data_IF_306951771959
#
_entry.id   IF_306951771959
#
_cell.length_a   1.000
_cell.length_b   1.000
_cell.length_c   1.000
_cell.angle_alpha   90.00
_cell.angle_beta   90.00
_cell.angle_gamma   90.00
#
_symmetry.space_group_name_H-M   'P 1'
#
loop_
_entity.id
_entity.type
_entity.pdbx_description
1 polymer ?
#
# COMPACT_ATOMS: atom_id res chain seq x y z
N UNK A 1 -40.84 -33.98 51.23
CA UNK A 1 -39.67 -33.67 52.38
C UNK A 1 -40.34 -32.25 53.00
N UNK A 2 -41.06 -31.81 53.64
CA UNK A 2 -40.95 -30.44 54.19
C UNK A 2 -39.60 -29.91 55.40
N UNK A 3 -38.88 -29.43 55.38
CA UNK A 3 -38.09 -28.98 55.95
C UNK A 3 -38.38 -27.90 57.13
N UNK A 4 -39.04 -27.99 57.96
CA UNK A 4 -39.45 -27.14 58.89
C UNK A 4 -38.49 -26.35 59.47
N UNK A 5 -38.13 -24.57 59.60
CA UNK A 5 -37.10 -24.45 59.87
C UNK A 5 -37.72 -23.78 61.36
N UNK A 6 -37.06 -24.28 62.69
CA UNK A 6 -37.83 -23.97 64.12
C UNK A 6 -36.06 -22.97 63.73
N UNK A 7 -36.52 -21.43 64.23
CA UNK A 7 -35.89 -20.14 65.03
C UNK A 7 -36.26 -20.40 66.51
N UNK A 8 -35.47 -21.05 67.37
CA UNK A 8 -35.42 -20.73 68.75
C UNK A 8 -34.27 -19.64 68.89
N UNK A 9 -34.74 -18.34 69.15
CA UNK A 9 -34.32 -17.82 69.55
C UNK A 9 -33.64 -18.09 71.44
N UNK A 10 -32.38 -18.31 71.07
CA UNK A 10 -31.52 -18.28 72.34
C UNK A 10 -30.45 -17.45 72.47
N UNK A 11 -30.74 -16.47 73.30
CA UNK A 11 -29.19 -15.93 74.10
C UNK A 11 -28.02 -15.67 72.94
N UNK A 12 -27.65 -14.32 72.29
CA UNK A 12 -26.69 -14.23 72.04
C UNK A 12 -26.34 -13.39 72.95
N UNK A 13 -25.16 -13.81 73.33
CA UNK A 13 -24.05 -12.99 74.55
C UNK A 13 -23.39 -11.67 73.62
N UNK A 14 -23.84 -11.28 74.10
CA UNK A 14 -23.39 -9.62 73.77
C UNK A 14 -21.81 -9.85 73.08
N UNK A 15 -21.49 -9.69 72.42
CA UNK A 15 -19.87 -10.17 71.26
C UNK A 15 -19.66 -8.68 71.97
N UNK A 16 -18.43 -8.32 73.19
CA UNK A 16 -17.95 -7.49 73.61
C UNK A 16 -17.04 -7.24 72.22
N UNK A 17 -16.58 -6.08 71.26
CA UNK A 17 -15.64 -5.99 70.46
C UNK A 17 -14.40 -6.30 70.86
N UNK A 18 -14.25 -7.65 70.18
CA UNK A 18 -12.90 -7.68 70.57
C UNK A 18 -12.15 -6.98 69.74
N UNK A 19 -11.27 -5.98 70.59
CA UNK A 19 -10.37 -4.55 70.31
C UNK A 19 -9.10 -5.90 69.44
N UNK A 20 -9.39 -6.08 68.20
CA UNK A 20 -8.29 -6.15 67.32
C UNK A 20 -7.05 -5.48 68.08
N UNK A 21 -6.50 -5.61 69.21
CA UNK A 21 -5.43 -5.25 69.33
C UNK A 21 -4.57 -5.39 68.47
N UNK A 22 -3.60 -5.07 68.05
CA UNK A 22 -2.22 -5.24 67.19
C UNK A 22 -0.96 -6.17 67.61
N UNK A 23 -1.29 -7.46 68.10
CA UNK A 23 -0.65 -8.03 68.64
C UNK A 23 -0.56 -9.63 68.93
N UNK A 24 -0.77 -9.31 67.18
CA UNK A 24 -0.66 -10.86 66.57
C UNK A 24 0.18 -10.44 64.98
N UNK A 25 0.44 -9.78 65.26
CA UNK A 25 1.92 -9.03 64.25
C UNK A 25 2.97 -8.62 64.45
N UNK A 26 3.56 -9.81 65.36
CA UNK A 26 5.16 -9.66 66.27
C UNK A 26 5.31 -11.17 66.03
N UNK A 27 5.86 -11.06 64.68
CA UNK A 27 7.49 -12.15 64.91
C UNK A 27 7.09 -12.47 63.06
N UNK A 28 7.57 -11.74 62.20
CA UNK A 28 8.41 -11.79 60.93
C UNK A 28 9.02 -10.68 60.42
N UNK A 29 9.89 -10.07 61.31
CA UNK A 29 10.94 -8.52 61.27
C UNK A 29 11.91 -9.79 61.36
N UNK A 30 12.24 -9.34 59.67
CA UNK A 30 13.64 -9.49 58.99
C UNK A 30 13.52 -9.44 57.30
N UNK A 31 13.70 -8.35 57.04
CA UNK A 31 14.12 -7.98 55.68
C UNK A 31 14.25 -8.76 54.21
N UNK A 32 13.30 -8.84 53.67
CA UNK A 32 12.60 -8.92 52.28
C UNK A 32 11.70 -8.59 51.55
N UNK A 33 11.05 -7.96 51.81
CA UNK A 33 9.50 -7.57 51.22
C UNK A 33 9.79 -6.92 50.20
N UNK A 34 9.70 -7.41 48.31
CA UNK A 34 10.48 -6.82 47.72
C UNK A 34 9.05 -5.51 47.71
N UNK A 35 10.26 -4.82 47.38
CA UNK A 35 9.57 -3.14 47.13
C UNK A 35 8.55 -3.43 45.59
N UNK A 36 7.78 -3.45 46.31
CA UNK A 36 6.64 -3.85 45.08
C UNK A 36 6.75 -2.28 44.36
N UNK A 37 6.72 -2.14 43.48
CA UNK A 37 6.68 -0.59 42.52
C UNK A 37 5.28 0.15 43.02
N UNK A 38 5.41 1.45 43.59
CA UNK A 38 4.27 2.14 43.75
C UNK A 38 3.44 1.96 42.81
N UNK A 39 2.72 1.19 41.66
CA UNK A 39 1.93 1.42 40.98
C UNK A 39 0.59 1.46 41.07
N UNK A 40 0.13 1.35 40.27
CA UNK A 40 -1.79 1.60 40.33
C UNK A 40 -2.46 0.92 40.79
N UNK A 41 -1.62 -0.26 41.37
CA UNK A 41 -2.72 -1.34 42.25
C UNK A 41 -3.09 -0.64 43.98
N UNK A 42 -1.74 -0.12 44.27
CA UNK A 42 -2.16 0.62 45.12
C UNK A 42 -3.11 1.83 45.55
N UNK A 43 -3.26 2.16 44.67
CA UNK A 43 -4.12 3.92 44.47
C UNK A 43 -5.15 3.20 44.83
N UNK A 44 -5.74 2.17 44.09
CA UNK A 44 -7.08 1.28 44.02
C UNK A 44 -7.70 0.79 45.70
N UNK A 45 -6.68 -0.16 45.92
CA UNK A 45 -6.74 -0.55 47.42
C UNK A 45 -7.21 0.71 48.40
N UNK A 46 -5.76 1.76 48.30
CA UNK A 46 -5.91 2.51 49.45
C UNK A 46 -7.66 3.71 49.06
N UNK A 47 -7.94 3.35 47.61
CA UNK A 47 -9.42 4.17 47.62
C UNK A 47 -10.35 3.45 48.49
N UNK A 48 -10.10 2.33 48.23
CA UNK A 48 -11.59 1.80 48.83
C UNK A 48 -11.64 1.25 50.19
N UNK A 49 -10.27 1.27 51.02
CA UNK A 49 -10.28 2.01 52.16
C UNK A 49 -10.67 2.51 52.38
N UNK A 50 -10.04 4.08 52.42
CA UNK A 50 -10.71 5.16 52.58
C UNK A 50 -12.40 5.34 52.57
N UNK A 51 -13.00 4.94 51.57
CA UNK A 51 -14.31 5.00 51.14
C UNK A 51 -14.76 3.86 52.38
N UNK A 52 -14.51 3.01 53.04
CA UNK A 52 -15.37 2.05 53.65
C UNK A 52 -14.89 2.53 55.23
N UNK A 53 -13.90 3.00 55.50
CA UNK A 53 -13.37 4.30 56.62
C UNK A 53 -14.61 5.34 57.10
N UNK A 54 -14.95 5.75 55.55
CA UNK A 54 -15.99 6.88 55.63
C UNK A 54 -17.04 6.23 55.80
N UNK A 55 -17.31 5.68 55.18
CA UNK A 55 -19.36 4.79 55.03
C UNK A 55 -18.87 4.30 56.75
N UNK A 56 -17.87 3.74 57.55
CA UNK A 56 -18.70 3.11 58.63
C UNK A 56 -18.38 4.57 59.56
N UNK A 57 -17.53 5.52 59.72
CA UNK A 57 -18.11 6.80 60.36
C UNK A 57 -19.06 7.42 60.19
N UNK A 58 -20.12 7.59 59.12
CA UNK A 58 -21.00 7.92 58.52
C UNK A 58 -22.38 7.16 59.39
N UNK A 59 -21.61 5.29 59.31
CA UNK A 59 -22.73 4.53 60.01
C UNK A 59 -23.40 4.83 61.42
N UNK A 60 -21.87 5.17 62.08
CA UNK A 60 -21.89 5.44 63.50
C UNK A 60 -22.58 6.41 63.53
N UNK A 61 -22.55 7.50 63.04
CA UNK A 61 -22.68 9.01 63.32
C UNK A 61 -23.91 9.22 63.46
N UNK A 62 -24.84 8.31 62.20
CA UNK A 62 -26.60 7.79 62.13
C UNK A 62 -26.81 7.46 62.84
N UNK A 63 -26.32 6.24 63.15
CA UNK A 63 -26.84 5.32 64.39
C UNK A 63 -26.82 5.99 65.54
N UNK A 64 -26.04 6.94 66.36
CA UNK A 64 -25.80 8.21 67.31
C UNK A 64 -27.09 9.18 67.25
N UNK A 65 -27.18 9.92 66.33
CA UNK A 65 -28.35 10.63 66.12
C UNK A 65 -29.41 9.86 65.82
N UNK A 66 -30.31 8.93 65.30
CA UNK A 66 -31.12 8.17 66.01
C UNK A 66 -31.23 7.70 67.41
N UNK A 67 -30.65 7.45 68.21
CA UNK A 67 -30.25 7.52 69.41
C UNK A 67 -30.75 8.21 70.25
N UNK A 68 -29.82 9.92 69.94
CA UNK A 68 -30.10 10.87 70.75
C UNK A 68 -31.43 11.21 69.94
N UNK A 69 -32.27 11.08 68.55
CA UNK A 69 -33.55 11.65 68.48
C UNK A 69 -34.37 10.48 69.23
N UNK A 70 -34.21 9.09 69.40
CA UNK A 70 -35.33 8.50 70.42
C UNK A 70 -35.35 9.08 71.76
N UNK A 71 -34.36 9.03 72.44
CA UNK A 71 -33.86 9.62 73.61
C UNK A 71 -34.55 11.09 73.93
N UNK A 72 -34.55 11.96 73.04
CA UNK A 72 -35.28 13.04 73.35
C UNK A 72 -36.95 13.20 73.31
N UNK A 73 -36.84 11.94 72.46
CA UNK A 73 -38.94 11.65 72.65
C UNK A 73 -39.17 11.06 73.60
N UNK A 74 -38.43 9.97 73.77
CA UNK A 74 -39.08 8.75 74.52
C UNK A 74 -38.38 8.98 76.42
N UNK A 75 -37.43 10.32 76.80
CA UNK A 75 -37.37 10.65 77.94
C UNK A 75 -38.62 11.84 78.55
N UNK A 76 -39.04 11.79 77.60
CA UNK A 76 -40.09 12.84 78.07
C UNK A 76 -41.15 12.45 79.07
N UNK A 77 -41.60 13.65 79.88
CA UNK A 77 -42.94 13.45 80.65
C UNK A 77 -43.91 12.53 80.65
N UNK A 78 -44.46 12.61 79.18
CA UNK A 78 -45.24 11.81 78.54
C UNK A 78 -44.91 10.60 78.07
N UNK A 79 -44.14 9.89 78.39
CA UNK A 79 -43.20 8.35 77.70
C UNK A 79 -42.46 8.01 79.08
N UNK A 80 -41.40 7.49 78.74
CA UNK A 80 -40.26 6.85 79.93
C UNK A 80 -40.06 7.53 81.16
N UNK A 81 -40.22 9.04 81.19
CA UNK A 81 -40.00 10.16 82.24
C UNK A 81 -38.82 9.78 82.59
N UNK A 82 -37.62 8.96 82.04
CA UNK A 82 -35.85 9.36 82.01
C UNK A 82 -35.30 8.69 81.05
N UNK A 83 -34.22 9.35 80.63
CA UNK A 83 -33.03 8.92 79.83
C UNK A 83 -32.80 7.35 80.03
N UNK A 84 -32.73 6.79 81.37
CA UNK A 84 -32.74 5.53 81.79
C UNK A 84 -33.51 4.54 81.71
N UNK A 85 -34.99 4.97 82.12
CA UNK A 85 -36.31 4.09 81.68
C UNK A 85 -36.49 4.18 79.75
N UNK A 86 -36.00 5.17 79.62
CA UNK A 86 -36.34 4.94 77.74
C UNK A 86 -35.39 4.11 77.12
N UNK A 87 -34.35 3.79 77.97
CA UNK A 87 -32.97 2.65 77.32
C UNK A 87 -33.44 1.41 77.91
N UNK A 88 -33.99 0.96 78.71
CA UNK A 88 -34.28 -0.08 79.65
C UNK A 88 -34.87 -1.28 78.66
N UNK A 89 -34.79 -1.93 78.66
CA UNK A 89 -35.56 -3.23 77.64
C UNK A 89 -37.31 -3.48 78.36
N UNK A 90 -37.74 -2.85 78.97
CA UNK A 90 -39.63 -2.97 79.38
C UNK A 90 -39.91 -1.39 79.88
N UNK A 91 -38.59 -0.26 79.51
CA UNK A 91 -38.93 1.04 79.59
C UNK A 91 -39.26 1.76 81.13
N UNK A 92 -38.45 1.21 81.95
CA UNK A 92 -39.03 1.33 83.61
C UNK A 92 -39.44 0.60 84.12
N UNK A 93 -40.40 -0.23 83.46
CA UNK A 93 -41.31 -0.82 84.00
C UNK A 93 -40.73 -2.46 84.82
N UNK A 94 -41.71 -2.76 85.59
CA UNK A 94 -41.24 -4.11 86.43
C UNK A 94 -41.34 -5.00 85.34
N UNK A 95 -40.55 -6.64 84.89
CA UNK A 95 -40.68 -7.27 84.28
C UNK A 95 -42.35 -7.70 83.49
N UNK A 96 -42.78 -8.50 84.97
CA UNK A 96 -43.80 -8.76 85.01
C UNK A 96 -45.23 -7.88 84.45
N UNK A 97 -44.87 -6.42 84.77
CA UNK A 97 -45.85 -5.50 84.61
C UNK A 97 -45.78 -5.41 82.77
N UNK A 98 -44.71 -5.37 82.02
CA UNK A 98 -44.27 -5.25 81.15
C UNK A 98 -44.83 -6.08 80.28
N UNK A 99 -44.72 -7.77 80.58
CA UNK A 99 -44.75 -8.84 80.27
C UNK A 99 -46.35 -8.98 79.64
N UNK A 100 -47.33 -8.58 80.93
CA UNK A 100 -49.08 -8.57 80.62
C UNK A 100 -49.21 -8.01 79.65
N UNK A 101 -48.75 -5.95 80.19
CA UNK A 101 -48.85 -5.43 78.85
C UNK A 101 -48.88 -5.94 77.42
N UNK A 102 -47.45 -6.58 77.20
CA UNK A 102 -46.58 -6.89 75.56
C UNK A 102 -48.35 -7.93 75.90
N UNK A 103 -48.70 -8.87 76.54
CA UNK A 103 -49.88 -9.83 76.19
C UNK A 103 -50.54 -8.97 75.73
N UNK A 104 -51.63 -8.05 76.88
CA UNK A 104 -52.81 -7.81 76.16
C UNK A 104 -52.76 -7.08 74.65
N UNK A 105 -51.78 -6.11 74.67
CA UNK A 105 -51.82 -5.88 73.50
C UNK A 105 -51.47 -6.83 71.99
N UNK A 106 -50.71 -8.09 72.17
CA UNK A 106 -50.82 -9.22 71.26
C UNK A 106 -52.06 -9.94 71.11
N UNK A 107 -52.86 -9.98 72.15
CA UNK A 107 -54.31 -9.85 72.23
C UNK A 107 -54.96 -9.48 71.14
N UNK A 108 -54.91 -7.58 71.91
CA UNK A 108 -56.12 -6.94 71.00
C UNK A 108 -55.52 -6.88 69.45
N UNK A 109 -54.09 -7.05 69.09
CA UNK A 109 -53.75 -7.24 67.55
C UNK A 109 -53.97 -8.24 66.77
N UNK A 110 -54.17 -9.38 67.43
CA UNK A 110 -55.25 -10.55 66.93
C UNK A 110 -56.35 -10.82 66.92
N UNK A 111 -56.99 -10.09 67.92
CA UNK A 111 -58.53 -9.78 67.91
C UNK A 111 -59.08 -9.05 66.53
N UNK A 112 -58.00 -7.97 66.00
CA UNK A 112 -58.57 -7.36 65.12
C UNK A 112 -58.68 -7.98 63.52
N UNK A 113 -58.28 -9.14 63.47
CA UNK A 113 -58.31 -9.79 61.98
C UNK A 113 -56.95 -10.07 61.48
N UNK A 114 -56.25 -11.26 61.25
CA UNK A 114 -55.37 -11.32 60.93
C UNK A 114 -55.52 -11.58 59.17
N UNK A 115 -55.67 -10.38 58.42
CA UNK A 115 -55.81 -9.83 56.97
C UNK A 115 -55.25 -9.14 55.88
N UNK A 116 -54.14 -8.56 56.52
CA UNK A 116 -53.18 -7.67 56.29
C UNK A 116 -52.18 -7.72 56.22
N UNK A 117 -51.44 -8.68 55.39
CA UNK A 117 -50.02 -9.05 55.47
C UNK A 117 -48.90 -7.89 54.97
N UNK A 118 -48.99 -7.05 56.00
CA UNK A 118 -48.07 -5.70 55.13
C UNK A 118 -46.91 -5.51 56.57
N UNK A 119 -45.87 -5.53 56.29
CA UNK A 119 -44.78 -5.12 57.62
C UNK A 119 -44.81 -3.51 57.49
N UNK A 120 -45.22 -3.06 57.54
CA UNK A 120 -45.44 -1.15 57.56
C UNK A 120 -46.08 -0.84 59.04
N UNK A 121 -47.72 -1.41 59.33
CA UNK A 121 -48.62 -0.53 59.52
C UNK A 121 -48.53 -0.86 61.36
N UNK A 122 -48.02 0.32 61.70
CA UNK A 122 -47.02 0.94 62.73
C UNK A 122 -47.51 2.37 62.99
N UNK A 123 -48.53 3.21 62.01
CA UNK A 123 -48.17 4.45 61.83
C UNK A 123 -49.80 5.18 61.58
N UNK A 124 -50.61 4.76 61.83
CA UNK A 124 -51.83 5.51 61.30
C UNK A 124 -53.30 4.74 61.96
N UNK A 125 -53.23 3.90 62.81
CA UNK A 125 -54.46 3.74 63.27
C UNK A 125 -55.15 4.95 63.84
N UNK A 126 -56.95 4.58 63.36
CA UNK A 126 -57.45 6.35 63.74
C UNK A 126 -58.11 6.25 65.08
N UNK A 127 -58.38 6.89 65.70
CA UNK A 127 -58.18 7.86 67.20
C UNK A 127 -59.15 7.16 68.09
N UNK A 128 -59.96 6.25 67.44
CA UNK A 128 -61.53 5.72 67.96
C UNK A 128 -60.65 4.51 68.25
N UNK A 129 -59.16 3.73 67.92
CA UNK A 129 -59.23 2.84 68.44
C UNK A 129 -58.26 2.37 69.68
N UNK A 130 -57.65 3.94 69.81
CA UNK A 130 -57.23 4.07 71.00
C UNK A 130 -58.25 3.92 72.88
N UNK A 131 -58.68 4.34 72.69
CA UNK A 131 -59.88 4.19 73.62
C UNK A 131 -59.99 2.40 74.07
N UNK A 132 -60.83 2.07 73.22
CA UNK A 132 -60.75 0.49 73.66
C UNK A 132 -59.63 -0.22 74.00
N UNK A 133 -58.42 0.15 73.13
CA UNK A 133 -57.05 -0.55 73.75
C UNK A 133 -56.78 -0.08 75.09
N UNK A 134 -56.57 1.36 75.83
CA UNK A 134 -56.74 1.46 76.86
C UNK A 134 -57.97 1.16 78.39
N UNK A 135 -58.86 0.58 77.60
CA UNK A 135 -59.45 -0.19 78.57
C UNK A 135 -59.36 -0.88 78.77
N UNK A 136 -58.74 -1.83 77.69
CA UNK A 136 -58.47 -3.58 77.69
C UNK A 136 -56.93 -3.42 78.55
N UNK A 137 -56.07 -2.42 78.69
CA UNK A 137 -55.12 -2.57 79.17
C UNK A 137 -54.98 -2.46 80.92
N UNK A 138 -56.09 -1.52 80.99
CA UNK A 138 -56.63 -0.77 82.58
C UNK A 138 -57.29 -2.38 83.07
N UNK A 139 -57.85 -3.18 82.47
CA UNK A 139 -58.60 -4.39 83.07
C UNK A 139 -56.89 -5.45 83.24
N UNK A 140 -56.46 -5.61 82.48
CA UNK A 140 -55.16 -6.36 81.92
C UNK A 140 -54.31 -6.32 83.04
N UNK A 141 -54.24 -5.09 83.90
CA UNK A 141 -53.01 -4.42 84.46
C UNK A 141 -54.23 -3.97 86.04
N UNK A 142 -54.14 -4.62 87.13
CA UNK A 142 -54.90 -3.65 87.95
C UNK A 142 -53.62 -3.04 88.80
N UNK A 143 -54.18 -1.76 89.31
CA UNK A 143 -53.46 -1.14 89.97
C UNK A 143 -52.14 -0.16 89.60
N UNK A 144 -52.20 -0.04 88.26
CA UNK A 144 -51.21 1.23 87.11
C UNK A 144 -52.48 1.82 86.77
N UNK A 145 -52.13 3.18 87.04
CA UNK A 145 -52.48 4.30 86.85
C UNK A 145 -53.26 4.12 84.96
N UNK A 146 -54.20 4.93 84.48
CA UNK A 146 -54.42 4.77 83.03
C UNK A 146 -53.52 6.00 82.30
N UNK A 147 -52.97 7.04 83.40
CA UNK A 147 -51.81 7.71 82.38
C UNK A 147 -50.47 7.10 82.50
N UNK A 148 -49.87 6.62 83.56
CA UNK A 148 -48.95 5.96 83.26
C UNK A 148 -48.95 4.08 82.43
N UNK A 149 -50.16 3.69 81.64
CA UNK A 149 -50.62 2.85 81.03
C UNK A 149 -50.24 3.35 79.52
N UNK A 150 -50.72 4.69 79.22
CA UNK A 150 -50.94 6.02 78.01
C UNK A 150 -49.39 6.21 77.97
N UNK A 151 -48.59 6.60 79.15
CA UNK A 151 -47.11 6.81 78.68
C UNK A 151 -46.52 5.71 78.19
N UNK A 152 -46.47 4.50 79.07
CA UNK A 152 -45.54 3.24 78.28
C UNK A 152 -46.13 2.77 77.20
N UNK A 153 -47.43 2.97 76.89
CA UNK A 153 -47.75 2.95 75.59
C UNK A 153 -47.57 3.64 74.40
N UNK A 154 -47.28 4.96 74.94
CA UNK A 154 -46.31 6.04 73.85
C UNK A 154 -45.00 5.85 73.93
N UNK A 155 -44.30 5.26 74.73
CA UNK A 155 -42.88 5.04 74.74
C UNK A 155 -42.44 3.62 73.83
N UNK A 156 -43.70 2.40 74.31
CA UNK A 156 -43.24 1.15 72.99
C UNK A 156 -43.69 1.58 71.98
N UNK A 157 -44.61 2.48 71.34
CA UNK A 157 -44.88 2.71 69.91
C UNK A 157 -43.21 3.65 69.42
N UNK A 158 -42.51 4.42 70.10
CA UNK A 158 -41.74 5.21 69.99
C UNK A 158 -40.28 4.10 69.77
N UNK A 159 -40.43 3.33 70.67
CA UNK A 159 -39.35 1.86 70.80
C UNK A 159 -39.68 1.40 69.28
N UNK A 160 -40.80 0.90 68.88
CA UNK A 160 -40.85 0.39 67.71
C UNK A 160 -40.39 1.06 66.61
N UNK A 161 -41.07 2.21 66.31
CA UNK A 161 -40.04 3.05 65.29
C UNK A 161 -38.47 3.00 65.27
N UNK A 162 -38.16 2.94 66.24
CA UNK A 162 -36.36 3.36 66.44
C UNK A 162 -35.75 2.14 65.92
N UNK A 163 -36.53 0.70 66.59
CA UNK A 163 -36.05 -0.37 66.07
C UNK A 163 -35.93 -0.44 64.68
N UNK A 164 -37.03 -0.28 64.17
CA UNK A 164 -37.12 -0.44 62.56
C UNK A 164 -36.54 0.31 61.63
N UNK A 165 -36.06 1.98 62.06
CA UNK A 165 -35.37 2.51 61.78
C UNK A 165 -33.54 2.33 61.98
N UNK A 166 -33.37 1.97 62.95
CA UNK A 166 -32.30 1.14 63.51
C UNK A 166 -31.87 0.00 62.62
N UNK A 167 -32.85 -1.25 62.20
CA UNK A 167 -32.86 -2.38 61.59
C UNK A 167 -33.07 -1.44 59.68
N UNK A 168 -33.49 -0.36 59.63
CA UNK A 168 -33.33 -0.27 58.27
C UNK A 168 -32.20 0.31 57.51
N UNK A 169 -31.48 0.94 58.87
CA UNK A 169 -30.10 1.75 58.67
C UNK A 169 -28.89 0.85 58.73
N UNK A 170 -29.18 -0.28 59.06
CA UNK A 170 -27.99 -1.38 59.44
C UNK A 170 -27.89 -2.21 57.92
N UNK A 171 -29.17 -2.11 57.45
CA UNK A 171 -29.23 -3.12 56.03
C UNK A 171 -29.03 -1.97 55.16
N UNK A 172 -29.15 -0.94 55.09
CA UNK A 172 -28.62 0.07 54.06
C UNK A 172 -27.12 0.01 54.35
N UNK A 173 -26.30 0.21 55.36
CA UNK A 173 -24.92 0.12 55.87
C UNK A 173 -24.53 -1.36 55.00
N UNK A 174 -25.03 -2.36 55.20
CA UNK A 174 -24.76 -3.57 54.68
C UNK A 174 -24.58 -3.72 53.32
N UNK A 175 -25.76 -3.23 52.79
CA UNK A 175 -25.75 -3.20 51.44
C UNK A 175 -24.69 -2.70 50.65
N UNK A 176 -24.31 -0.93 51.21
CA UNK A 176 -23.32 0.12 50.87
C UNK A 176 -22.06 -0.15 50.90
N UNK A 177 -22.00 -1.49 51.89
CA UNK A 177 -20.76 -1.96 51.97
C UNK A 177 -19.95 -3.10 51.12
N UNK A 178 -21.41 -4.26 50.71
CA UNK A 178 -21.78 -5.12 49.68
C UNK A 178 -21.31 -4.75 48.63
N UNK A 179 -21.45 -3.50 48.70
CA UNK A 179 -21.27 -2.86 46.43
C UNK A 179 -20.35 -2.23 46.57
N UNK A 180 -19.56 -1.71 47.83
CA UNK A 180 -18.04 -1.01 47.73
C UNK A 180 -17.37 -2.28 47.64
N UNK A 181 -17.57 -3.38 48.37
CA UNK A 181 -16.65 -4.66 48.31
C UNK A 181 -16.85 -5.49 46.59
N UNK A 182 -17.91 -5.57 46.12
CA UNK A 182 -18.35 -5.45 44.49
C UNK A 182 -16.78 -4.35 43.95
N UNK A 183 -17.14 -3.42 44.28
CA UNK A 183 -16.96 -2.50 42.76
C UNK A 183 -15.02 -2.43 43.11
N UNK A 184 -14.54 -2.85 44.64
CA UNK A 184 -12.92 -3.22 44.67
C UNK A 184 -12.92 -4.79 43.96
N UNK A 185 -13.40 -5.65 44.17
CA UNK A 185 -13.24 -6.99 43.52
C UNK A 185 -13.57 -6.28 41.98
N UNK A 186 -14.25 -5.89 41.21
CA UNK A 186 -14.26 -5.69 40.14
C UNK A 186 -12.89 -4.83 39.29
N UNK A 187 -12.85 -3.64 40.19
CA UNK A 187 -11.31 -3.18 40.10
C UNK A 187 -10.29 -3.59 40.02
N UNK A 188 -10.15 -4.86 40.62
CA UNK A 188 -8.67 -5.48 41.23
C UNK A 188 -9.00 -6.54 39.86
N UNK A 189 -9.99 -6.67 39.65
CA UNK A 189 -9.76 -7.90 38.48
C UNK A 189 -9.52 -7.35 36.89
N UNK A 190 -10.43 -5.59 36.84
CA UNK A 190 -9.37 -4.77 35.49
C UNK A 190 -8.06 -4.72 35.27
N UNK A 191 -7.53 -4.45 37.07
CA UNK A 191 -5.90 -4.50 37.04
C UNK A 191 -5.26 -5.32 36.38
N UNK A 192 -5.96 -6.98 37.21
CA UNK A 192 -5.13 -8.26 36.84
C UNK A 192 -5.55 -8.25 34.92
N UNK A 193 -6.26 -8.32 34.32
CA UNK A 193 -6.66 -8.57 33.14
C UNK A 193 -5.69 -7.10 32.02
N UNK A 194 -5.59 -6.07 32.32
CA UNK A 194 -4.48 -5.47 32.04
C UNK A 194 -3.09 -5.65 31.92
N UNK A 195 -2.78 -6.55 33.05
CA UNK A 195 -1.39 -6.88 33.51
C UNK A 195 -1.52 -7.93 32.68
N UNK A 196 -2.46 -8.69 32.53
CA UNK A 196 -2.21 -9.93 31.31
C UNK A 196 -2.45 -9.60 30.04
N UNK A 197 -3.18 -8.53 29.45
CA UNK A 197 -3.17 -8.09 28.54
C UNK A 197 -1.77 -7.50 27.82
N UNK A 198 -0.87 -6.61 29.28
CA UNK A 198 0.21 -5.99 28.43
C UNK A 198 1.22 -6.83 28.70
N UNK A 199 1.51 -7.97 29.42
CA UNK A 199 2.71 -9.57 29.78
C UNK A 199 2.08 -10.26 27.84
N UNK A 200 0.47 -10.55 27.86
CA UNK A 200 0.61 -10.25 25.71
C UNK A 200 0.96 -9.57 25.22
N UNK A 201 1.08 -8.82 25.50
CA UNK A 201 1.55 -7.42 24.43
C UNK A 201 3.12 -7.51 24.03
N UNK A 202 3.75 -7.81 24.97
CA UNK A 202 5.01 -8.52 25.27
C UNK A 202 5.70 -8.97 24.71
N UNK A 203 4.99 -9.89 24.68
CA UNK A 203 5.15 -11.74 24.20
C UNK A 203 4.75 -11.67 22.53
N UNK A 204 4.08 -10.88 22.01
CA UNK A 204 3.94 -10.75 20.87
C UNK A 204 4.77 -9.64 20.08
N UNK A 205 5.21 -9.01 20.53
CA UNK A 205 6.39 -7.99 20.10
C UNK A 205 7.59 -8.46 20.42
N UNK A 206 7.88 -9.42 21.23
CA UNK A 206 8.96 -10.47 21.13
C UNK A 206 9.15 -11.30 19.62
N UNK A 207 8.12 -11.87 19.49
CA UNK A 207 7.58 -13.25 18.55
C UNK A 207 7.66 -11.62 17.55
N UNK A 208 7.10 -10.61 17.14
CA UNK A 208 7.67 -9.49 15.84
C UNK A 208 9.05 -9.21 15.88
N UNK A 209 9.78 -9.06 16.66
CA UNK A 209 11.20 -8.34 16.71
C UNK A 209 11.89 -10.27 16.04
N UNK A 210 11.07 -11.13 16.63
CA UNK A 210 12.26 -12.39 16.36
C UNK A 210 11.99 -12.69 14.35
N UNK A 211 11.06 -12.40 14.25
CA UNK A 211 10.44 -12.51 12.74
C UNK A 211 10.58 -11.65 11.86
N UNK A 212 11.20 -10.15 12.75
CA UNK A 212 11.89 -9.59 11.95
C UNK A 212 13.62 -9.58 11.74
N UNK A 213 14.19 -9.97 12.61
CA UNK A 213 15.48 -10.60 12.73
C UNK A 213 15.74 -11.42 11.98
N UNK A 214 14.71 -12.44 11.73
CA UNK A 214 14.66 -13.59 10.54
C UNK A 214 14.29 -12.99 9.40
N UNK A 215 13.64 -12.58 9.12
CA UNK A 215 14.20 -11.84 7.42
C UNK A 215 14.62 -10.98 7.21
N UNK A 216 15.33 -10.21 7.94
CA UNK A 216 16.94 -9.62 7.98
C UNK A 216 18.07 -10.67 7.84
N UNK A 217 17.85 -11.89 8.10
CA UNK A 217 18.96 -12.41 8.29
C UNK A 217 18.67 -13.45 7.09
N UNK A 218 17.42 -13.43 6.43
CA UNK A 218 17.16 -14.14 5.16
C UNK A 218 17.76 -12.89 3.99
N UNK A 219 17.73 -11.57 4.28
CA UNK A 219 18.05 -10.84 3.08
C UNK A 219 19.13 -10.65 3.30
N UNK A 220 19.86 -10.58 4.38
CA UNK A 220 21.05 -10.60 4.35
C UNK A 220 22.10 -11.69 3.37
N UNK A 221 21.44 -13.28 3.76
CA UNK A 221 21.98 -14.21 3.46
C UNK A 221 21.51 -14.42 1.35
N UNK A 222 20.34 -13.68 0.85
CA UNK A 222 20.47 -13.29 -0.48
C UNK A 222 21.05 -12.41 -0.99
N UNK A 223 21.23 -11.33 -0.03
CA UNK A 223 22.46 -10.11 -0.79
C UNK A 223 23.64 -10.85 -1.30
N UNK A 224 24.15 -11.58 -0.03
CA UNK A 224 25.60 -12.49 -0.14
C UNK A 224 25.42 -13.52 -1.44
N UNK A 225 24.50 -14.50 -1.43
CA UNK A 225 24.49 -14.96 -2.40
C UNK A 225 23.75 -14.51 -4.33
N UNK A 226 23.34 -13.16 -3.82
CA UNK A 226 23.21 -12.51 -5.37
C UNK A 226 25.12 -11.97 -5.59
N UNK A 227 25.47 -11.84 -4.48
CA UNK A 227 26.89 -11.01 -4.70
C UNK A 227 28.33 -12.11 -4.73
N UNK A 228 27.80 -13.20 -4.45
CA UNK A 228 28.47 -14.78 -4.81
C UNK A 228 28.47 -14.76 -6.43
N UNK A 229 26.95 -14.90 -7.06
CA UNK A 229 26.83 -14.68 -8.26
C UNK A 229 26.78 -13.69 -8.97
N UNK A 230 27.05 -12.67 -8.77
CA UNK A 230 27.76 -11.46 -9.29
C UNK A 230 29.34 -11.64 -9.76
N UNK A 231 30.04 -12.14 -8.86
CA UNK A 231 31.40 -12.05 -8.76
C UNK A 231 31.70 -13.52 -9.49
N UNK A 232 30.89 -14.35 -9.36
CA UNK A 232 31.03 -15.68 -10.27
C UNK A 232 31.15 -15.14 -12.24
N UNK A 233 29.76 -14.19 -12.18
CA UNK A 233 29.43 -13.83 -13.61
C UNK A 233 30.42 -13.05 -14.27
N UNK A 234 31.20 -12.00 -12.91
CA UNK A 234 32.73 -11.44 -13.64
C UNK A 234 33.63 -12.26 -13.88
N UNK A 235 33.57 -12.91 -13.45
CA UNK A 235 34.98 -13.89 -13.47
C UNK A 235 34.80 -14.96 -14.80
N UNK A 236 33.34 -15.28 -15.16
CA UNK A 236 33.12 -16.10 -16.41
C UNK A 236 33.68 -14.82 -17.56
N UNK A 237 32.79 -13.71 -16.93
CA UNK A 237 32.72 -12.62 -18.38
C UNK A 237 34.61 -12.26 -18.45
N UNK A 238 35.58 -12.16 -17.86
CA UNK A 238 36.97 -11.86 -17.58
C UNK A 238 37.90 -13.13 -18.02
N UNK A 239 37.21 -14.22 -17.58
CA UNK A 239 38.19 -15.55 -18.30
C UNK A 239 37.26 -15.67 -20.14
N UNK A 240 36.60 -15.21 -19.81
CA UNK A 240 35.78 -15.47 -21.47
C UNK A 240 36.71 -14.44 -22.58
N UNK A 241 36.63 -12.89 -22.13
CA UNK A 241 37.29 -12.10 -22.66
C UNK A 241 39.04 -12.15 -22.75
N UNK A 242 39.85 -12.99 -21.86
CA UNK A 242 41.12 -13.27 -21.91
C UNK A 242 41.30 -14.68 -22.71
N UNK A 243 40.56 -15.44 -22.63
CA UNK A 243 40.10 -16.67 -24.09
C UNK A 243 40.32 -16.31 -25.10
N UNK A 244 39.20 -15.29 -25.67
CA UNK A 244 39.33 -14.59 -26.74
C UNK A 244 40.37 -13.69 -27.29
N UNK A 245 41.07 -13.42 -26.32
CA UNK A 245 42.53 -12.25 -26.42
C UNK A 245 43.24 -13.76 -26.90
N UNK A 246 43.38 -14.49 -26.42
CA UNK A 246 44.16 -15.99 -26.83
C UNK A 246 44.22 -16.41 -28.31
N UNK A 247 42.83 -16.77 -28.54
CA UNK A 247 42.53 -16.96 -29.69
C UNK A 247 42.92 -16.02 -30.62
N UNK A 248 42.72 -14.54 -30.75
CA UNK A 248 43.34 -13.99 -31.22
C UNK A 248 44.31 -13.33 -31.58
N UNK A 249 45.28 -13.68 -30.45
CA UNK A 249 46.71 -14.00 -30.92
C UNK A 249 46.88 -15.20 -31.70
N UNK A 250 46.62 -16.31 -31.40
CA UNK A 250 46.84 -17.39 -31.80
C UNK A 250 46.53 -17.66 -33.26
N UNK A 251 45.17 -16.83 -33.68
CA UNK A 251 44.41 -16.58 -35.26
C UNK A 251 45.51 -15.80 -35.86
N UNK A 252 45.85 -14.62 -35.47
CA UNK A 252 47.13 -13.62 -35.52
C UNK A 252 48.43 -14.04 -36.22
N UNK A 253 48.95 -15.02 -35.41
CA UNK A 253 50.09 -16.19 -35.47
C UNK A 253 50.29 -16.94 -37.02
N UNK A 254 48.67 -18.04 -36.35
CA UNK A 254 48.69 -18.53 -37.93
C UNK A 254 48.95 -17.98 -38.93
N UNK A 255 48.46 -16.89 -39.41
CA UNK A 255 47.62 -16.05 -40.50
C UNK A 255 49.28 -15.23 -40.89
N UNK A 256 50.33 -14.63 -39.57
CA UNK A 256 51.63 -14.55 -40.08
C UNK A 256 52.48 -15.56 -40.84
N UNK A 257 52.31 -16.65 -40.10
CA UNK A 257 53.09 -17.77 -40.96
C UNK A 257 52.50 -18.17 -42.03
N UNK A 258 51.19 -18.10 -42.32
CA UNK A 258 50.31 -18.35 -43.95
C UNK A 258 51.26 -17.28 -44.66
N UNK A 259 51.14 -15.76 -44.56
CA UNK A 259 51.86 -14.90 -45.09
C UNK A 259 52.92 -15.42 -45.37
N UNK A 260 53.56 -15.73 -44.44
CA UNK A 260 55.18 -15.80 -44.87
C UNK A 260 54.79 -16.95 -45.86
N UNK A 261 54.87 -17.75 -45.75
CA UNK A 261 54.74 -19.22 -46.55
C UNK A 261 54.19 -19.04 -48.11
N UNK A 262 53.26 -18.07 -48.28
CA UNK A 262 53.01 -17.02 -49.43
C UNK A 262 53.93 -16.22 -50.26
N UNK A 263 54.30 -15.27 -49.11
CA UNK A 263 55.87 -14.78 -49.06
C UNK A 263 57.14 -15.49 -49.96
N UNK A 264 57.51 -16.74 -49.25
CA UNK A 264 58.51 -17.68 -49.46
C UNK A 264 57.82 -18.23 -51.15
N UNK A 265 56.75 -18.76 -51.07
CA UNK A 265 56.53 -19.39 -52.97
C UNK A 265 56.36 -17.83 -53.52
N UNK A 266 56.05 -16.72 -53.46
CA UNK A 266 55.76 -15.98 -54.21
C UNK A 266 57.35 -15.55 -54.64
N UNK A 267 58.30 -15.46 -53.77
CA UNK A 267 60.11 -15.34 -54.02
C UNK A 267 60.01 -16.58 -54.91
N UNK A 268 60.40 -17.98 -54.76
CA UNK A 268 60.38 -18.70 -55.78
C UNK A 268 59.96 -18.58 -56.83
N UNK A 269 58.44 -18.39 -57.13
CA UNK A 269 58.14 -18.25 -58.43
C UNK A 269 58.97 -17.18 -59.08
N UNK A 270 59.04 -16.16 -58.43
CA UNK A 270 59.85 -14.87 -59.29
C UNK A 270 60.88 -15.26 -59.57
N UNK A 271 61.79 -16.20 -59.27
CA UNK A 271 63.01 -16.86 -59.14
C UNK A 271 63.18 -17.73 -60.34
N UNK A 272 61.96 -18.09 -60.06
CA UNK A 272 62.12 -19.66 -61.53
C UNK A 272 61.67 -18.53 -62.87
N UNK A 273 60.90 -17.31 -62.28
CA UNK A 273 60.44 -16.37 -63.70
C UNK A 273 61.86 -15.47 -64.58
N UNK A 274 62.66 -15.49 -63.21
CA UNK A 274 64.08 -14.56 -63.25
C UNK A 274 64.77 -15.47 -64.39
N UNK A 275 64.96 -16.98 -63.81
CA UNK A 275 65.62 -17.92 -64.82
C UNK A 275 65.14 -18.45 -66.55
N UNK A 276 63.41 -18.29 -66.55
CA UNK A 276 63.36 -18.00 -67.40
C UNK A 276 63.24 -17.19 -68.61
N UNK A 277 63.17 -15.80 -67.91
CA UNK A 277 63.05 -14.92 -69.05
C UNK A 277 64.85 -14.62 -69.33
N UNK A 278 65.84 -14.84 -68.46
CA UNK A 278 66.95 -14.71 -69.16
C UNK A 278 67.16 -16.07 -70.18
N UNK A 279 66.72 -17.23 -69.86
CA UNK A 279 66.44 -18.09 -71.32
C UNK A 279 65.74 -17.45 -72.60
N UNK A 280 64.92 -17.10 -71.91
CA UNK A 280 64.58 -15.92 -73.45
C UNK A 280 65.13 -14.86 -73.91
N UNK A 281 65.72 -14.31 -72.79
CA UNK A 281 66.83 -13.39 -73.63
C UNK A 281 67.65 -14.03 -74.79
N UNK A 282 68.12 -14.80 -74.39
CA UNK A 282 69.71 -15.73 -74.92
C UNK A 282 69.06 -16.21 -76.09
N UNK A 283 67.71 -16.40 -76.72
CA UNK A 283 66.71 -16.97 -77.73
C UNK A 283 66.43 -16.03 -78.72
N UNK A 284 65.61 -14.64 -77.93
CA UNK A 284 65.62 -13.83 -78.96
C UNK A 284 66.86 -12.85 -79.43
N UNK A 285 68.12 -13.18 -78.57
CA UNK A 285 69.13 -12.55 -79.51
C UNK A 285 69.70 -13.61 -80.51
N UNK A 286 69.52 -14.61 -80.14
CA UNK A 286 69.81 -15.78 -81.54
C UNK A 286 68.72 -15.62 -82.94
N UNK A 287 67.62 -15.04 -82.64
CA UNK A 287 66.35 -14.95 -83.25
C UNK A 287 66.73 -13.72 -84.65
N UNK A 288 66.95 -12.25 -83.26
CA UNK A 288 67.17 -11.04 -84.30
C UNK A 288 68.08 -10.90 -85.22
N UNK A 289 68.89 -11.60 -85.14
CA UNK A 289 70.29 -12.06 -86.05
C UNK A 289 70.06 -12.61 -87.43
N UNK A 290 69.17 -13.39 -87.43
CA UNK A 290 68.35 -14.35 -88.29
C UNK A 290 67.11 -13.56 -89.02
N UNK A 291 66.67 -12.41 -88.86
CA UNK A 291 65.60 -11.56 -89.27
C UNK A 291 66.15 -10.09 -89.74
N UNK A 292 66.97 -9.78 -89.11
CA UNK A 292 67.94 -8.73 -89.67
C UNK A 292 68.12 -8.74 -91.30
N UNK A 293 68.95 -10.35 -91.46
CA UNK A 293 69.19 -10.55 -93.20
C UNK A 293 67.94 -10.74 -93.68
N UNK A 294 66.61 -11.16 -93.21
CA UNK A 294 65.95 -11.24 -93.82
C UNK A 294 65.67 -10.42 -94.42
N UNK A 295 65.26 -9.05 -93.48
CA UNK A 295 64.17 -7.55 -93.74
C UNK A 295 65.02 -6.94 -94.88
N UNK A 296 66.60 -6.41 -95.11
CA UNK A 296 67.46 -6.62 -96.00
C UNK A 296 67.06 -6.82 -97.60
N UNK A 297 66.14 -8.00 -97.78
CA UNK A 297 66.30 -8.37 -98.79
C UNK A 297 64.60 -7.80 -99.75
N UNK A 298 63.77 -6.98 -98.34
CA UNK A 298 62.23 -7.19 -98.30
C UNK A 298 61.90 -5.67 -98.82
N UNK A 299 62.67 -4.96 -98.82
CA UNK A 299 62.74 -3.25 -98.47
C UNK A 299 62.39 -2.71 -99.82
N UNK A 300 63.00 -3.58 -101.19
CA UNK A 300 62.89 -2.79 -103.01
C UNK A 300 61.78 -2.98 -102.89
N UNK A 301 61.39 -4.20 -103.02
CA UNK A 301 60.04 -4.37 -103.28
C UNK A 301 58.58 -3.95 -102.51
N UNK A 302 58.66 -3.43 -101.62
CA UNK A 302 57.99 -2.58 -100.77
C UNK A 302 57.62 -1.32 -101.12
N UNK A 303 58.67 -0.85 -101.28
CA UNK A 303 59.08 1.14 -102.09
C UNK A 303 58.23 0.73 -103.06
N UNK A 304 57.87 0.20 -103.47
CA UNK A 304 57.57 -0.13 -105.21
C UNK A 304 55.81 -0.37 -104.95
N UNK A 305 54.89 -1.27 -104.08
CA UNK A 305 54.21 -1.26 -103.39
C UNK A 305 53.36 -0.28 -103.29
N UNK A 306 54.32 0.79 -101.96
CA UNK A 306 53.63 1.90 -101.35
C UNK A 306 53.39 3.18 -102.08
N UNK A 307 54.67 3.53 -102.84
CA UNK A 307 54.17 4.31 -104.31
C UNK A 307 52.80 4.47 -104.76
N UNK A 308 52.21 2.95 -105.26
CA UNK A 308 51.35 2.78 -106.22
C UNK A 308 50.08 2.85 -105.66
N UNK A 309 50.16 2.59 -103.79
CA UNK A 309 49.35 3.27 -103.15
C UNK A 309 49.07 4.46 -102.87
N UNK A 310 50.13 5.22 -102.35
CA UNK A 310 49.91 6.94 -102.25
C UNK A 310 49.60 7.50 -103.65
N UNK A 311 49.47 6.81 -104.72
CA UNK A 311 49.38 7.45 -106.21
C UNK A 311 47.73 7.19 -106.37
N UNK A 312 47.17 6.16 -105.82
CA UNK A 312 45.85 5.66 -105.86
C UNK A 312 44.83 6.35 -105.17
N UNK A 313 45.39 6.82 -103.70
CA UNK A 313 44.65 7.81 -102.53
C UNK A 313 44.75 8.71 -103.61
N UNK A 314 45.20 9.35 -103.66
CA UNK A 314 45.27 11.23 -104.12
C UNK A 314 44.10 11.17 -105.11
N UNK A 315 44.49 10.10 -106.27
CA UNK A 315 43.34 9.88 -107.39
C UNK A 315 41.68 10.05 -107.00
N UNK A 316 41.45 8.84 -106.06
CA UNK A 316 40.60 8.79 -104.91
C UNK A 316 39.97 10.05 -104.31
N UNK A 317 41.60 10.91 -103.61
CA UNK A 317 40.79 12.15 -102.95
C UNK A 317 40.14 13.11 -103.93
N UNK A 318 41.15 13.60 -105.16
CA UNK A 318 41.11 14.56 -105.66
C UNK A 318 39.44 14.28 -106.68
N UNK A 319 38.75 12.46 -107.00
CA UNK A 319 37.76 12.13 -107.28
C UNK A 319 36.44 12.61 -105.71
N UNK A 320 36.80 12.69 -104.98
CA UNK A 320 35.79 13.03 -103.80
C UNK A 320 35.68 14.53 -103.73
N UNK A 321 36.58 14.91 -103.70
CA UNK A 321 36.71 16.76 -104.14
C UNK A 321 35.42 17.14 -105.16
N UNK A 322 36.14 16.47 -106.22
CA UNK A 322 34.91 17.18 -107.15
C UNK A 322 33.48 16.75 -106.85
N UNK A 323 33.22 15.15 -106.18
CA UNK A 323 31.63 14.94 -106.14
C UNK A 323 31.07 15.78 -104.87
N UNK A 324 31.57 15.97 -103.96
CA UNK A 324 31.74 17.35 -102.83
C UNK A 324 31.35 18.59 -103.57
N UNK A 325 31.73 19.32 -104.71
CA UNK A 325 31.91 20.57 -104.95
C UNK A 325 30.54 20.31 -106.25
N UNK A 326 29.93 19.30 -106.94
CA UNK A 326 28.48 19.14 -107.95
C UNK A 326 27.69 19.23 -107.32
N UNK A 327 27.77 18.38 -105.88
CA UNK A 327 26.55 18.16 -104.84
C UNK A 327 26.67 19.56 -103.87
N UNK A 328 27.43 20.73 -103.84
CA UNK A 328 27.32 21.94 -103.32
C UNK A 328 26.60 22.61 -104.07
N UNK A 329 26.76 22.70 -105.27
CA UNK A 329 26.47 23.06 -106.48
C UNK A 329 24.89 22.93 -106.71
N UNK A 330 24.33 21.66 -106.75
CA UNK A 330 22.78 21.11 -106.83
C UNK A 330 22.36 21.47 -105.66
N UNK A 331 23.05 21.73 -104.19
CA UNK A 331 22.10 22.16 -102.59
C UNK A 331 21.94 23.85 -103.38
N UNK A 332 22.95 24.41 -103.50
CA UNK A 332 22.26 26.11 -104.15
C UNK A 332 21.56 26.29 -104.74
N UNK A 333 21.71 25.59 -106.08
CA UNK A 333 20.15 25.27 -107.00
C UNK A 333 19.20 25.21 -106.34
N UNK A 334 19.02 24.29 -105.24
CA UNK A 334 17.90 23.68 -104.97
C UNK A 334 17.61 24.74 -103.26
N UNK A 335 18.08 25.33 -103.00
CA UNK A 335 17.77 26.55 -101.99
C UNK A 335 17.50 27.55 -102.43
N UNK A 336 17.86 27.77 -103.67
CA UNK A 336 17.38 29.17 -104.44
C UNK A 336 15.89 28.55 -105.41
N UNK A 337 15.67 27.45 -105.91
CA UNK A 337 14.50 27.45 -105.75
C UNK A 337 13.50 27.30 -104.72
N UNK A 338 13.89 26.42 -103.59
CA UNK A 338 13.09 26.92 -102.35
C UNK A 338 13.00 28.39 -101.96
N UNK A 339 13.72 29.14 -102.52
CA UNK A 339 13.61 30.78 -101.97
C UNK A 339 12.85 31.58 -102.92
N UNK A 340 12.94 30.78 -104.10
CA UNK A 340 11.74 31.24 -105.35
C UNK A 340 10.21 30.90 -104.51
N UNK A 341 10.25 29.40 -104.62
CA UNK A 341 8.55 29.33 -104.00
C UNK A 341 8.07 29.72 -102.67
N UNK A 342 9.02 29.77 -101.82
CA UNK A 342 8.62 30.94 -100.65
C UNK A 342 8.16 32.92 -101.03
N UNK A 343 9.18 32.76 -101.67
CA UNK A 343 8.49 34.11 -101.85
C UNK A 343 7.34 34.03 -102.64
N UNK A 344 6.71 33.36 -103.61
CA UNK A 344 5.71 32.89 -104.25
C UNK A 344 4.36 32.81 -103.61
N UNK A 345 4.36 32.51 -101.98
CA UNK A 345 3.25 32.38 -101.23
C UNK A 345 2.83 33.71 -100.62
N UNK A 346 1.90 34.07 -100.66
CA UNK A 346 1.41 35.43 -99.75
C UNK A 346 1.93 35.34 -97.85
N UNK A 347 1.69 33.86 -97.62
CA UNK A 347 1.74 34.13 -96.23
C UNK A 347 3.21 33.61 -95.69
N UNK A 348 4.15 33.69 -96.77
CA UNK A 348 5.57 33.17 -95.89
C UNK A 348 6.19 33.99 -94.99
N UNK A 349 6.37 35.12 -94.94
CA UNK A 349 6.35 36.20 -94.25
C UNK A 349 5.58 35.38 -92.59
N UNK A 350 4.66 35.57 -92.61
CA UNK A 350 3.82 35.14 -91.79
C UNK A 350 3.81 33.96 -90.69
N UNK A 351 4.23 32.92 -91.41
CA UNK A 351 5.15 31.56 -91.48
C UNK A 351 6.17 31.46 -90.55
N UNK A 352 7.04 32.46 -91.25
CA UNK A 352 8.51 33.19 -91.08
C UNK A 352 8.73 33.64 -89.75
N UNK A 353 7.47 34.39 -88.71
CA UNK A 353 7.60 35.29 -87.81
C UNK A 353 6.48 34.49 -87.37
N UNK A 354 6.16 33.43 -86.75
CA UNK A 354 4.69 33.17 -86.12
C UNK A 354 5.84 32.27 -84.85
N UNK A 355 6.62 32.82 -83.90
CA UNK A 355 7.21 32.53 -82.22
C UNK A 355 5.26 31.77 -82.32
N UNK A 356 5.84 29.61 -81.74
CA UNK A 356 5.14 29.43 -81.03
C UNK A 356 5.10 29.80 -79.53
N UNK A 357 4.00 30.29 -79.11
CA UNK A 357 3.24 30.73 -77.40
C UNK A 357 3.57 29.28 -76.85
N UNK A 358 3.97 28.17 -76.47
CA UNK A 358 3.88 26.70 -75.77
C UNK A 358 3.65 26.95 -74.31
N UNK A 359 3.93 27.97 -73.74
CA UNK A 359 3.99 28.36 -72.28
C UNK A 359 2.50 28.76 -71.78
N UNK A 360 1.83 28.93 -72.26
CA UNK A 360 0.44 29.38 -71.67
C UNK A 360 -0.68 28.11 -71.38
N UNK A 361 -0.88 27.93 -69.66
CA UNK A 361 -1.05 27.23 -68.44
C UNK A 361 -2.85 27.40 -69.27
N UNK A 362 -4.01 26.40 -69.00
CA UNK A 362 -4.85 27.10 -69.27
C UNK A 362 -5.50 26.69 -67.84
N UNK A 363 -6.31 28.11 -67.93
CA UNK A 363 -7.15 28.87 -66.65
C UNK A 363 -7.59 27.63 -65.44
N UNK A 364 -8.22 26.28 -66.02
CA UNK A 364 -8.70 25.36 -65.52
C UNK A 364 -7.60 24.84 -64.76
N UNK A 365 -6.26 24.76 -65.23
CA UNK A 365 -5.15 24.32 -64.75
C UNK A 365 -4.75 25.14 -63.53
N UNK A 366 -4.77 26.53 -63.81
CA UNK A 366 -4.47 27.55 -62.44
C UNK A 366 -5.15 27.77 -61.39
N UNK A 367 -6.61 27.48 -61.15
CA UNK A 367 -7.63 27.11 -60.51
C UNK A 367 -7.35 26.33 -59.02
N UNK A 368 -6.44 24.67 -60.18
CA UNK A 368 -6.62 23.93 -59.48
C UNK A 368 -5.02 23.70 -58.03
N UNK A 369 -4.24 24.73 -58.89
CA UNK A 369 -2.60 24.75 -58.44
C UNK A 369 -2.83 26.13 -57.16
N UNK A 370 -3.94 26.93 -57.16
CA UNK A 370 -4.35 28.03 -56.01
C UNK A 370 -4.80 26.58 -54.50
N UNK A 371 -5.31 25.94 -54.68
CA UNK A 371 -5.78 25.32 -53.18
C UNK A 371 -4.86 24.64 -52.46
N UNK A 372 -3.62 23.83 -53.16
CA UNK A 372 -2.58 23.27 -52.65
C UNK A 372 -1.52 23.80 -52.62
N UNK A 373 -1.24 24.02 -51.13
CA UNK A 373 0.15 24.83 -50.79
C UNK A 373 1.47 25.12 -51.74
N UNK A 374 1.98 25.95 -51.82
CA UNK A 374 3.10 26.38 -52.49
C UNK A 374 4.72 25.54 -53.05
N UNK A 375 4.58 24.49 -52.44
CA UNK A 375 5.67 24.35 -51.83
C UNK A 375 6.04 23.16 -52.75
N UNK A 376 6.08 22.06 -53.57
CA UNK A 376 6.42 21.50 -54.29
C UNK A 376 5.41 21.28 -55.87
N UNK A 377 6.37 22.11 -56.56
CA UNK A 377 5.90 22.07 -58.01
C UNK A 377 6.94 21.57 -59.26
N UNK A 378 6.28 19.74 -58.83
CA UNK A 378 6.81 19.22 -59.58
C UNK A 378 5.08 18.59 -60.56
N UNK A 379 5.01 18.98 -62.42
CA UNK A 379 4.36 18.43 -63.25
C UNK A 379 3.86 17.21 -62.84
N UNK A 380 2.13 17.52 -62.51
CA UNK A 380 1.13 16.28 -62.95
C UNK A 380 1.03 14.62 -61.66
N UNK A 381 1.97 15.10 -61.01
CA UNK A 381 1.86 14.23 -59.85
C UNK A 381 1.78 14.46 -58.21
N UNK A 382 -0.29 14.48 -57.69
CA UNK A 382 -0.74 14.64 -57.20
C UNK A 382 0.44 13.54 -55.89
N UNK A 383 1.00 14.34 -54.55
CA UNK A 383 0.94 12.91 -53.34
C UNK A 383 0.07 12.26 -53.11
N UNK A 384 -0.26 10.91 -53.60
CA UNK A 384 -1.16 10.16 -52.79
C UNK A 384 -1.07 9.85 -51.23
N UNK A 385 -1.80 10.80 -50.24
CA UNK A 385 -2.31 11.30 -49.18
C UNK A 385 -2.24 9.43 -48.17
N UNK A 386 -1.80 8.45 -49.30
CA UNK A 386 -2.12 6.62 -48.79
C UNK A 386 -0.72 6.52 -48.24
N UNK A 387 -0.95 5.52 -47.31
CA UNK A 387 0.47 4.82 -47.35
C UNK A 387 1.33 3.73 -48.40
N UNK A 388 2.54 4.00 -49.25
CA UNK A 388 2.80 3.24 -49.58
C UNK A 388 2.94 1.83 -49.06
N UNK A 389 2.84 0.26 -50.07
CA UNK A 389 2.98 -0.68 -49.48
C UNK A 389 4.58 -0.69 -48.81
N UNK A 390 5.53 -0.08 -49.30
CA UNK A 390 7.00 -0.20 -48.71
C UNK A 390 6.66 0.51 -47.61
N UNK A 391 5.77 1.31 -47.28
CA UNK A 391 5.99 2.41 -45.82
C UNK A 391 5.41 1.48 -44.87
N UNK A 392 4.41 0.75 -45.18
CA UNK A 392 3.79 -0.31 -44.30
C UNK A 392 5.05 -1.49 -43.70
N UNK A 393 5.61 -1.45 -45.06
CA UNK A 393 7.09 -2.71 -44.35
C UNK A 393 7.49 -2.11 -43.70
N UNK A 394 8.34 -1.01 -43.30
CA UNK A 394 9.01 -0.10 -42.91
C UNK A 394 9.15 -0.30 -41.70
N UNK A 395 7.58 -0.13 -41.29
CA UNK A 395 7.01 -0.16 -39.65
C UNK A 395 7.55 -1.64 -39.10
N UNK A 396 8.41 -1.16 -37.87
CA UNK A 396 8.90 -2.30 -37.10
C UNK A 396 7.63 -2.82 -36.37
N UNK A 397 6.55 -2.52 -36.59
CA UNK A 397 5.30 -2.97 -35.48
C UNK A 397 4.51 -3.93 -36.52
N UNK A 398 4.98 -3.73 -38.15
CA UNK A 398 3.87 -4.21 -39.33
C UNK A 398 4.86 -5.38 -39.26
N UNK A 399 5.80 -5.93 -39.40
CA UNK A 399 6.77 -6.61 -39.52
C UNK A 399 7.09 -7.30 -38.45
N UNK A 400 6.76 -6.95 -37.47
CA UNK A 400 7.06 -7.93 -35.96
C UNK A 400 5.63 -8.40 -35.60
N UNK A 401 4.45 -8.09 -36.34
CA UNK A 401 3.54 -8.83 -35.89
C UNK A 401 3.30 -9.61 -37.08
N UNK A 402 3.82 -9.46 -38.35
CA UNK A 402 3.76 -10.45 -39.49
C UNK A 402 4.57 -11.54 -38.78
N UNK A 403 5.70 -11.51 -37.96
CA UNK A 403 6.83 -12.63 -37.46
C UNK A 403 5.71 -13.28 -36.45
N UNK A 404 5.56 -12.54 -35.48
CA UNK A 404 4.30 -13.75 -34.50
C UNK A 404 3.08 -14.02 -35.16
N UNK A 405 2.77 -13.44 -35.78
CA UNK A 405 1.81 -13.80 -36.73
C UNK A 405 2.08 -15.27 -37.41
N UNK A 406 3.17 -15.77 -38.16
CA UNK A 406 3.69 -16.72 -38.28
C UNK A 406 4.32 -17.59 -37.74
N UNK A 407 4.96 -17.04 -36.61
CA UNK A 407 5.28 -17.85 -35.43
C UNK A 407 4.17 -18.59 -34.53
N UNK A 408 2.47 -18.08 -34.99
CA UNK A 408 1.65 -18.74 -34.16
C UNK A 408 1.32 -18.15 -32.83
N UNK A 409 2.47 -17.27 -32.97
CA UNK A 409 2.08 -16.77 -31.11
C UNK A 409 1.22 -15.59 -31.09
N UNK A 410 0.98 -14.90 -32.31
CA UNK A 410 -0.21 -13.49 -32.20
C UNK A 410 -0.84 -13.53 -31.27
N UNK A 411 -1.91 -14.30 -30.76
CA UNK A 411 -3.09 -14.39 -29.81
C UNK A 411 -2.45 -14.47 -28.55
N UNK A 412 -1.24 -14.67 -27.99
CA UNK A 412 -0.83 -14.07 -26.81
C UNK A 412 -0.65 -12.98 -25.68
N UNK A 413 -1.19 -12.63 -25.04
CA UNK A 413 -0.74 -10.96 -24.27
C UNK A 413 0.38 -10.96 -24.45
N UNK A 414 1.43 -11.50 -24.17
CA UNK A 414 3.39 -11.12 -24.68
C UNK A 414 3.16 -10.72 -25.91
N UNK A 415 2.73 -11.07 -26.63
CA UNK A 415 2.93 -10.63 -28.12
C UNK A 415 2.29 -9.37 -28.54
N UNK A 416 0.85 -9.18 -27.91
CA UNK A 416 0.59 -7.81 -27.99
C UNK A 416 1.45 -6.89 -26.99
N UNK A 417 1.88 -6.95 -25.92
CA UNK A 417 3.25 -5.98 -25.26
C UNK A 417 4.35 -5.85 -26.26
N UNK A 418 5.00 -7.35 -26.67
CA UNK A 418 5.62 -6.90 -27.72
C UNK A 418 5.91 -5.62 -29.05
N UNK A 419 4.62 -6.07 -29.71
CA UNK A 419 4.35 -5.20 -30.78
C UNK A 419 4.06 -3.45 -30.13
N UNK A 420 3.10 -3.37 -28.89
CA UNK A 420 3.43 -2.44 -28.33
C UNK A 420 4.79 -1.33 -27.71
N UNK A 421 5.83 -2.23 -27.28
CA UNK A 421 6.82 -1.48 -26.92
C UNK A 421 8.14 -1.69 -28.04
N UNK A 422 7.98 -2.31 -29.29
CA UNK A 422 8.48 -2.19 -30.31
C UNK A 422 8.35 -0.85 -31.32
N UNK A 423 7.68 0.16 -30.40
CA UNK A 423 7.08 1.83 -30.65
C UNK A 423 8.44 2.13 -30.06
N UNK A 424 9.93 2.37 -30.38
CA UNK A 424 10.15 3.71 -29.76
C UNK A 424 9.29 4.51 -29.68
N UNK A 425 9.71 5.40 -28.80
CA UNK A 425 9.18 6.92 -28.61
C UNK A 425 9.08 7.53 -29.55
N UNK A 426 7.62 7.86 -29.85
CA UNK A 426 7.72 8.60 -30.89
C UNK A 426 8.38 9.96 -30.87
N UNK A 427 8.98 10.71 -32.06
CA UNK A 427 9.75 12.38 -31.97
C UNK A 427 8.44 12.53 -31.84
N UNK A 428 8.05 13.73 -30.61
CA UNK A 428 7.36 14.98 -31.03
C UNK A 428 7.51 15.09 -32.45
N UNK A 429 5.93 15.41 -32.77
CA UNK A 429 5.88 15.82 -34.13
C UNK A 429 6.29 17.19 -33.69
N UNK A 430 7.14 18.00 -34.46
CA UNK A 430 7.15 19.53 -34.99
C UNK A 430 5.41 20.05 -35.52
N UNK A 431 5.27 20.38 -33.96
CA UNK A 431 3.97 21.41 -34.23
C UNK A 431 4.65 22.61 -34.19
N UNK A 432 4.04 23.32 -35.35
CA UNK A 432 4.62 24.64 -35.97
C UNK A 432 5.06 25.67 -34.93
N UNK A 433 6.48 25.81 -35.52
CA UNK A 433 7.38 27.35 -35.46
C UNK A 433 6.26 27.98 -36.39
N UNK A 434 5.26 28.28 -36.15
CA UNK A 434 4.98 30.08 -36.82
C UNK A 434 6.13 30.69 -36.60
N UNK A 435 7.01 30.96 -37.86
CA UNK A 435 7.66 32.34 -37.58
C UNK A 435 6.61 33.52 -37.70
N UNK A 436 6.44 34.44 -36.95
CA UNK A 436 5.96 36.05 -36.96
C UNK A 436 7.25 36.53 -37.97
#
# INVERSE_FOLDING_TARGET
>A
MRVRKNWRETDFQICKPTALTSKSLGLLSRNSCPRVPAGPKKASWQSCLFRLQALEAQHVSTLTALRSDFLRDAAGSTSAGSAEAALDQNGGWPSDRHFRFMKVIKAAKGATGGAVGGAGGYLGGSSDSSGATTKRLVAGLPGVFPAEISNHESWYRLRGVFLAKKRAEKQRHARKVEELVIWGKKALETLRNEERESAARAIEQEERERRRKELDNLLREQGKARERREKESRERVEKALLDRVVRETEEAERKALEDERKRSAVAQYHASLQELRARETDACEAAARAEEAERAQRVPVNRKRVGFRQEKAREKQEERERREQEAKELEEKRMQVLQRLAASVPYAEACANAEAKLDHITVATAAHFDQFLPHDRSRGHCPMLGYNTGEVFKDARFRLGLYLREAGVSGCKSAHVAVMRAAGPRAPAPYGQHAE
#
